data_IF_551053210716
#
_entry.id   IF_551053210716
#
_cell.length_a   1.000
_cell.length_b   1.000
_cell.length_c   1.000
_cell.angle_alpha   90.00
_cell.angle_beta   90.00
_cell.angle_gamma   90.00
#
_symmetry.space_group_name_H-M   'P 1'
#
loop_
_entity.id
_entity.type
_entity.pdbx_description
1 polymer ?
#
# COMPACT_ATOMS: atom_id res chain seq x y z
N UNK A 1 -9.33 -51.20 47.58
CA UNK A 1 -8.66 -49.76 47.71
C UNK A 1 -7.78 -49.75 46.32
N UNK A 2 -8.38 -49.27 45.58
CA UNK A 2 -8.00 -48.01 45.63
C UNK A 2 -6.26 -47.49 45.27
N UNK A 3 -5.89 -46.94 44.20
CA UNK A 3 -6.13 -46.05 43.43
C UNK A 3 -5.90 -45.90 42.03
N UNK A 4 -7.00 -45.65 41.04
CA UNK A 4 -6.76 -45.32 39.97
C UNK A 4 -5.14 -43.89 39.53
N UNK A 5 -4.22 -43.45 38.73
CA UNK A 5 -4.21 -42.12 38.57
C UNK A 5 -4.25 -42.24 36.98
N UNK A 6 -5.38 -41.55 36.45
CA UNK A 6 -5.61 -40.25 35.35
C UNK A 6 -4.33 -39.49 35.28
N UNK A 7 -3.43 -39.91 34.29
CA UNK A 7 -2.82 -38.33 33.90
C UNK A 7 -3.53 -37.80 33.12
N UNK A 8 -4.37 -36.49 33.06
CA UNK A 8 -4.78 -36.01 32.22
C UNK A 8 -3.85 -35.71 31.02
N UNK A 9 -3.32 -35.43 29.74
CA UNK A 9 -2.30 -34.85 29.37
C UNK A 9 -3.16 -33.64 28.55
N UNK A 10 -2.38 -32.50 29.35
CA UNK A 10 -3.23 -31.39 28.76
C UNK A 10 -2.39 -30.94 27.05
N UNK A 11 -3.55 -31.09 26.20
CA UNK A 11 -2.70 -30.41 24.38
C UNK A 11 -3.11 -28.96 24.88
N UNK A 12 -1.38 -28.52 24.95
CA UNK A 12 -1.18 -27.31 24.75
C UNK A 12 -1.19 -26.96 23.55
N UNK A 13 -2.01 -26.33 22.84
CA UNK A 13 -2.24 -25.69 20.86
C UNK A 13 -1.44 -24.78 20.79
N UNK A 14 -0.18 -25.14 20.15
CA UNK A 14 0.42 -24.00 19.70
C UNK A 14 -0.37 -22.92 18.55
N UNK A 15 -0.76 -22.08 19.04
CA UNK A 15 -1.39 -20.66 18.44
C UNK A 15 0.09 -20.67 17.73
N UNK A 16 -0.42 -20.93 16.61
CA UNK A 16 0.56 -20.20 15.20
C UNK A 16 0.40 -18.97 15.23
N UNK A 17 0.76 -17.90 16.18
CA UNK A 17 0.86 -16.72 15.90
C UNK A 17 1.66 -16.37 14.68
N UNK A 18 1.39 -16.36 13.32
CA UNK A 18 2.07 -15.95 12.12
C UNK A 18 2.94 -15.31 12.52
N UNK A 19 4.12 -14.84 12.63
CA UNK A 19 4.86 -14.16 13.13
C UNK A 19 5.12 -13.37 11.55
N UNK A 20 4.77 -11.82 11.68
CA UNK A 20 5.20 -11.09 10.45
C UNK A 20 6.46 -11.38 9.64
N UNK A 21 6.62 -11.46 8.11
CA UNK A 21 7.43 -12.01 7.61
C UNK A 21 8.49 -10.91 7.95
N UNK A 22 9.99 -11.01 8.25
CA UNK A 22 10.68 -10.21 8.46
C UNK A 22 11.16 -9.69 7.36
N UNK A 23 11.28 -8.28 7.09
CA UNK A 23 11.57 -6.91 5.70
C UNK A 23 12.38 -7.31 4.51
N UNK A 24 13.05 -8.38 5.22
CA UNK A 24 14.48 -9.24 4.46
C UNK A 24 13.71 -10.09 3.46
N UNK A 25 12.92 -10.98 4.00
CA UNK A 25 12.37 -11.61 3.20
C UNK A 25 11.11 -11.61 2.46
N UNK A 26 10.26 -10.58 2.14
CA UNK A 26 9.62 -9.52 1.09
C UNK A 26 10.83 -9.12 0.08
N UNK A 27 10.84 -9.66 -0.84
CA UNK A 27 11.42 -9.06 -2.24
C UNK A 27 10.74 -7.95 -2.71
N UNK A 28 11.53 -6.66 -1.92
CA UNK A 28 10.60 -5.48 -1.98
C UNK A 28 10.99 -4.90 -3.37
N UNK A 29 10.28 -4.96 -4.45
CA UNK A 29 10.04 -3.88 -5.57
C UNK A 29 10.56 -2.65 -5.10
N UNK A 30 11.48 -2.15 -5.16
CA UNK A 30 11.61 -0.81 -5.27
C UNK A 30 11.96 0.05 -6.78
N UNK A 31 11.31 1.34 -6.65
CA UNK A 31 11.04 2.10 -7.88
C UNK A 31 11.66 3.50 -6.94
N UNK A 32 12.27 4.50 -7.33
CA UNK A 32 12.52 5.72 -6.80
C UNK A 32 12.54 5.81 -5.55
N UNK A 33 12.54 5.23 -4.63
CA UNK A 33 12.54 5.01 -3.33
C UNK A 33 11.50 4.86 -2.58
N UNK A 34 9.96 4.22 -3.93
CA UNK A 34 8.94 3.63 -3.14
C UNK A 34 9.06 2.14 -2.99
N UNK A 35 8.30 1.79 -2.01
CA UNK A 35 8.20 0.20 -1.49
C UNK A 35 7.05 -0.22 -1.05
N UNK A 36 7.16 -1.86 -1.46
CA UNK A 36 5.48 -2.38 -1.55
C UNK A 36 5.51 -2.28 0.51
N UNK A 37 4.50 -2.10 0.50
CA UNK A 37 4.11 -1.74 2.26
C UNK A 37 3.15 -3.30 2.96
N UNK A 38 3.12 -3.53 1.60
CA UNK A 38 1.66 -4.80 1.80
C UNK A 38 0.47 -4.61 0.76
N UNK A 39 -0.52 -6.03 1.00
CA UNK A 39 -1.33 -6.15 0.24
C UNK A 39 -1.12 -7.63 -0.25
N UNK A 40 -2.31 -7.78 -0.93
CA UNK A 40 -2.52 -9.79 -1.48
C UNK A 40 -1.63 -9.65 -3.28
N UNK A 41 -1.72 -8.61 -3.62
CA UNK A 41 -1.15 -9.02 -5.41
C UNK A 41 0.41 -9.02 -5.16
N UNK A 42 0.87 -10.00 -5.85
CA UNK A 42 2.03 -9.87 -6.14
C UNK A 42 2.79 -9.13 -7.19
N UNK A 43 3.45 -8.33 -6.61
CA UNK A 43 3.53 -7.33 -7.87
C UNK A 43 5.16 -7.29 -8.68
N UNK A 44 4.98 -7.41 -9.73
CA UNK A 44 6.09 -7.98 -10.59
C UNK A 44 7.19 -6.42 -11.02
N UNK A 45 6.58 -5.57 -11.18
CA UNK A 45 7.35 -4.46 -11.87
C UNK A 45 6.34 -3.36 -11.38
N UNK A 46 7.10 -2.03 -10.67
CA UNK A 46 6.66 -0.75 -10.12
C UNK A 46 6.95 0.22 -10.86
N UNK A 47 6.13 1.76 -11.44
CA UNK A 47 7.26 2.46 -11.63
C UNK A 47 6.42 3.44 -11.15
N UNK A 48 6.62 4.66 -10.50
CA UNK A 48 5.90 5.49 -9.48
C UNK A 48 6.87 7.25 -10.35
N UNK A 49 6.10 7.76 -11.10
CA UNK A 49 6.32 9.52 -11.05
C UNK A 49 7.15 9.94 -10.02
N UNK A 50 8.33 10.94 -10.51
CA UNK A 50 8.76 11.94 -9.27
C UNK A 50 6.94 12.60 -9.42
N UNK A 51 7.09 13.28 -7.85
CA UNK A 51 6.28 14.77 -7.68
C UNK A 51 6.68 15.91 -8.29
N UNK A 52 5.66 16.71 -9.46
CA UNK A 52 6.00 17.61 -10.01
C UNK A 52 4.37 17.99 -10.10
N UNK A 53 4.02 19.07 -9.40
CA UNK A 53 2.86 20.15 -9.94
C UNK A 53 3.55 20.73 -10.99
N UNK A 54 1.93 21.01 -11.80
CA UNK A 54 1.00 20.57 -11.99
C UNK A 54 0.55 19.05 -12.17
N UNK A 55 1.68 18.37 -12.25
CA UNK A 55 1.66 17.00 -13.11
C UNK A 55 0.83 16.09 -11.86
N UNK A 56 -0.11 15.00 -12.64
CA UNK A 56 -0.33 14.30 -11.32
C UNK A 56 0.76 13.07 -11.32
N UNK A 57 0.61 12.45 -9.76
CA UNK A 57 1.28 11.26 -9.69
C UNK A 57 0.94 10.04 -10.43
N UNK A 58 1.20 9.28 -11.38
CA UNK A 58 1.31 7.89 -12.04
C UNK A 58 2.01 6.73 -11.38
N UNK A 59 0.98 6.30 -11.58
CA UNK A 59 1.66 4.65 -10.77
C UNK A 59 0.97 3.41 -11.57
N UNK A 60 2.37 3.28 -12.01
CA UNK A 60 2.43 1.89 -12.87
C UNK A 60 2.66 0.60 -12.12
N UNK A 61 1.76 -0.54 -12.12
CA UNK A 61 2.49 -1.42 -11.52
C UNK A 61 2.00 -2.84 -12.49
N UNK A 62 2.63 -4.00 -12.68
CA UNK A 62 2.25 -5.10 -12.67
C UNK A 62 2.57 -6.11 -12.16
N UNK A 63 1.52 -7.38 -12.14
CA UNK A 63 1.85 -7.98 -11.05
C UNK A 63 0.43 -8.87 -11.22
N UNK A 64 0.45 -10.54 -10.22
CA UNK A 64 -0.38 -11.31 -10.14
C UNK A 64 -1.24 -11.21 -9.09
N UNK A 65 -2.83 -10.90 -9.56
CA UNK A 65 -3.74 -10.81 -8.78
C UNK A 65 -4.49 -12.28 -8.29
N UNK A 66 -4.10 -12.35 -6.95
CA UNK A 66 -4.53 -13.88 -6.87
C UNK A 66 -6.07 -14.09 -6.69
N UNK A 67 -6.81 -13.34 -6.20
CA UNK A 67 -8.00 -13.14 -5.57
C UNK A 67 -8.94 -13.24 -6.72
N UNK A 68 -9.62 -14.62 -6.74
CA UNK A 68 -10.36 -15.21 -7.91
C UNK A 68 -11.48 -14.34 -8.32
N UNK A 69 -11.98 -13.40 -7.78
CA UNK A 69 -12.91 -12.81 -7.62
C UNK A 69 -12.79 -11.48 -8.75
N UNK A 70 -11.58 -11.20 -9.19
CA UNK A 70 -10.55 -9.90 -9.29
C UNK A 70 -11.00 -9.04 -8.19
N UNK A 71 -10.42 -7.54 -9.08
CA UNK A 71 -10.68 -6.87 -8.66
C UNK A 71 -12.36 -5.76 -8.89
N UNK A 72 -13.46 -5.44 -8.52
CA UNK A 72 -14.56 -5.21 -8.61
C UNK A 72 -15.08 -3.74 -8.36
N UNK A 73 -14.59 -3.51 -7.84
CA UNK A 73 -14.58 -2.21 -6.84
C UNK A 73 -13.58 -1.97 -5.75
N UNK A 74 -13.50 -0.96 -4.79
CA UNK A 74 -12.48 -0.19 -4.01
C UNK A 74 -12.58 1.05 -3.92
N UNK A 75 -11.08 1.37 -3.27
CA UNK A 75 -10.65 2.81 -3.20
C UNK A 75 -9.55 2.80 -3.14
N UNK A 76 -8.91 3.83 -3.20
CA UNK A 76 -7.28 4.66 -3.12
C UNK A 76 -7.35 5.24 -2.23
N UNK A 77 -6.53 5.36 -0.94
CA UNK A 77 -6.33 6.43 -0.40
C UNK A 77 -4.46 6.41 0.02
N UNK A 78 -4.44 8.11 -0.62
CA UNK A 78 -3.58 8.81 -0.94
C UNK A 78 -3.20 9.49 0.92
N UNK A 79 -2.35 9.08 1.56
CA UNK A 79 -1.85 10.31 2.46
C UNK A 79 -0.78 10.48 2.30
N UNK A 80 0.28 11.59 2.62
CA UNK A 80 1.02 12.48 2.76
C UNK A 80 1.27 13.34 3.62
N UNK A 81 2.56 13.74 3.78
CA UNK A 81 2.70 14.63 5.08
C UNK A 81 3.91 15.57 4.18
N UNK A 82 4.20 16.61 5.00
CA UNK A 82 5.04 17.86 4.30
C UNK A 82 6.07 18.09 5.63
N UNK A 83 7.01 17.86 5.21
CA UNK A 83 7.92 17.76 6.59
C UNK A 83 8.91 19.04 6.24
N UNK A 84 9.17 20.21 7.52
CA UNK A 84 10.06 20.94 7.32
C UNK A 84 11.85 19.91 7.25
N UNK A 85 12.51 20.46 6.16
CA UNK A 85 13.94 19.55 5.78
C UNK A 85 14.48 20.08 6.97
N UNK A 86 14.81 21.79 7.72
CA UNK A 86 15.65 22.42 8.68
C UNK A 86 15.06 21.68 9.98
N UNK A 87 13.87 21.31 10.28
CA UNK A 87 14.15 21.58 11.89
C UNK A 87 13.28 19.64 12.25
N UNK A 88 12.85 19.19 10.60
CA UNK A 88 12.41 17.92 10.94
C UNK A 88 10.79 17.75 11.19
N UNK A 89 10.34 18.82 11.66
CA UNK A 89 9.01 18.84 12.05
C UNK A 89 7.87 18.46 10.88
N UNK A 90 6.75 17.61 11.05
CA UNK A 90 5.57 17.50 10.57
C UNK A 90 4.85 18.92 10.47
N UNK A 91 4.43 19.27 9.09
CA UNK A 91 3.91 20.69 8.94
C UNK A 91 2.79 20.53 8.65
N UNK A 92 2.08 19.29 8.12
CA UNK A 92 0.57 19.15 7.52
C UNK A 92 0.77 17.31 7.15
N UNK A 93 -0.12 16.87 7.56
CA UNK A 93 -0.68 15.44 6.98
C UNK A 93 -2.06 15.54 6.47
N UNK A 94 -2.05 14.96 4.82
CA UNK A 94 -3.25 14.88 4.14
C UNK A 94 -3.51 13.66 3.95
N UNK A 95 -4.88 13.47 4.04
CA UNK A 95 -5.59 11.84 3.50
C UNK A 95 -6.35 12.51 1.93
N UNK A 96 -6.24 11.48 1.03
CA UNK A 96 -6.88 11.58 0.26
C UNK A 96 -7.53 10.23 0.16
N UNK A 97 -8.93 10.30 -0.22
CA UNK A 97 -9.57 8.99 -0.61
C UNK A 97 -10.50 8.70 -2.08
N UNK A 98 -10.04 8.58 -2.84
CA UNK A 98 -10.27 8.26 -4.15
C UNK A 98 -11.74 6.60 -4.64
N UNK A 99 -12.98 7.03 -5.25
CA UNK A 99 -13.34 5.49 -5.49
C UNK A 99 -12.58 5.23 -7.09
N UNK A 100 -11.96 3.89 -6.38
CA UNK A 100 -10.36 3.31 -7.48
C UNK A 100 -11.12 3.34 -8.52
N UNK A 101 -12.60 3.14 -9.30
CA UNK A 101 -13.11 2.66 -10.02
C UNK A 101 -13.17 3.79 -11.22
N UNK A 102 -13.66 5.01 -10.27
CA UNK A 102 -14.56 6.07 -10.85
C UNK A 102 -13.89 7.04 -10.60
N UNK A 103 -12.99 7.37 -9.75
CA UNK A 103 -12.53 8.92 -9.06
C UNK A 103 -11.34 8.44 -9.75
N UNK A 104 -9.88 7.87 -10.41
CA UNK A 104 -8.60 7.52 -10.75
C UNK A 104 -8.79 7.72 -12.07
N UNK A 105 -8.26 8.80 -12.94
CA UNK A 105 -7.98 8.63 -14.30
C UNK A 105 -6.88 7.71 -14.62
N UNK A 106 -7.43 6.77 -16.46
CA UNK A 106 -6.76 5.67 -16.63
C UNK A 106 -7.14 4.35 -16.01
N UNK A 107 -7.73 4.36 -14.96
CA UNK A 107 -8.35 3.35 -14.17
C UNK A 107 -9.66 2.97 -14.44
N UNK A 108 -9.79 1.64 -14.33
CA UNK A 108 -11.15 1.03 -14.37
C UNK A 108 -11.19 -0.64 -14.18
N UNK A 109 -12.47 -0.60 -13.42
CA UNK A 109 -12.91 -1.72 -12.90
C UNK A 109 -14.07 -2.43 -13.87
N UNK A 110 -14.40 -4.04 -13.78
CA UNK A 110 -13.02 -4.80 -13.32
C UNK A 110 -11.80 -5.15 -13.80
N UNK A 111 -10.66 -5.16 -12.41
CA UNK A 111 -9.59 -5.90 -12.41
C UNK A 111 -9.58 -7.74 -12.28
N UNK A 112 -9.17 -8.32 -13.63
CA UNK A 112 -9.75 -9.84 -14.13
C UNK A 112 -8.14 -10.55 -12.85
N UNK A 113 -8.49 -11.81 -12.64
CA UNK A 113 -7.71 -12.54 -11.99
C UNK A 113 -6.24 -12.70 -12.68
N UNK A 114 -5.31 -13.05 -12.34
CA UNK A 114 -3.99 -13.39 -12.98
C UNK A 114 -3.24 -12.25 -13.10
N UNK A 115 -1.85 -12.14 -14.05
CA UNK A 115 -1.31 -11.45 -14.65
C UNK A 115 -2.17 -9.70 -15.26
N UNK A 116 -1.69 -9.19 -14.53
CA UNK A 116 -2.42 -7.25 -14.25
C UNK A 116 -1.68 -6.13 -14.56
N UNK A 117 -2.04 -5.69 -15.97
CA UNK A 117 -1.10 -3.93 -15.28
C UNK A 117 -2.00 -2.94 -14.68
N UNK A 118 -1.78 -2.43 -13.77
CA UNK A 118 -2.60 -1.49 -12.95
C UNK A 118 -1.87 -0.16 -13.46
N UNK A 119 -2.84 1.04 -13.75
CA UNK A 119 -2.24 2.08 -14.21
C UNK A 119 -3.34 2.89 -13.52
N UNK A 120 -2.76 4.36 -13.05
CA UNK A 120 -3.79 5.03 -12.66
C UNK A 120 -3.22 6.31 -12.11
N UNK A 121 -3.67 7.59 -12.21
CA UNK A 121 -3.19 8.72 -11.66
C UNK A 121 -3.74 9.67 -10.69
N UNK A 122 -3.06 9.29 -9.65
CA UNK A 122 -3.53 10.42 -8.34
C UNK A 122 -3.19 11.77 -8.70
N UNK A 123 -4.12 12.53 -8.50
CA UNK A 123 -4.66 14.26 -8.84
C UNK A 123 -3.58 14.71 -7.89
N UNK A 124 -3.02 15.77 -8.42
CA UNK A 124 -1.71 16.53 -7.69
C UNK A 124 -2.56 17.12 -6.23
N UNK A 125 -1.64 17.24 -5.35
CA UNK A 125 -1.82 17.39 -4.03
C UNK A 125 -2.06 18.88 -4.55
N UNK A 126 -3.10 19.70 -3.97
CA UNK A 126 -3.18 21.27 -4.31
C UNK A 126 -2.37 21.77 -3.35
N UNK A 127 -1.69 21.42 -2.25
CA UNK A 127 -0.96 22.38 -1.60
C UNK A 127 0.46 22.78 -2.30
N UNK A 128 0.41 24.04 -2.56
CA UNK A 128 1.57 24.80 -3.64
C UNK A 128 2.83 24.45 -2.39
N UNK A 129 3.64 23.80 -2.98
CA UNK A 129 5.10 23.57 -2.36
C UNK A 129 5.19 24.93 -1.92
N UNK A 130 5.36 24.48 0.05
CA UNK A 130 5.97 26.00 0.36
C UNK A 130 8.13 25.56 -0.34
N UNK A 131 8.01 26.77 -0.31
CA UNK A 131 9.19 26.54 -1.06
C UNK A 131 10.78 26.34 -0.09
N UNK A 132 10.08 25.50 1.25
CA UNK A 132 10.90 25.21 1.79
C UNK A 132 10.63 24.20 2.75
N UNK A 133 9.45 22.85 1.59
CA UNK A 133 9.02 21.90 2.45
C UNK A 133 9.23 20.55 1.26
N UNK A 134 9.82 19.37 1.75
CA UNK A 134 9.78 17.96 1.29
C UNK A 134 8.46 17.79 1.48
N UNK A 135 7.26 17.26 0.35
CA UNK A 135 6.76 15.66 0.68
C UNK A 135 7.24 14.90 1.39
N UNK A 136 6.56 13.74 2.61
CA UNK A 136 7.55 12.83 3.00
C UNK A 136 6.31 12.06 3.90
N UNK A 137 6.99 10.73 3.68
CA UNK A 137 5.76 9.60 4.56
C UNK A 137 4.42 9.68 3.49
N UNK A 138 4.87 9.23 2.12
CA UNK A 138 3.83 8.72 1.36
C UNK A 138 3.18 7.66 1.32
N UNK A 139 1.84 7.37 1.67
CA UNK A 139 1.41 6.15 1.20
C UNK A 139 0.72 5.91 0.53
N UNK A 140 0.50 4.94 -0.77
CA UNK A 140 -1.21 4.58 -1.30
C UNK A 140 -1.31 3.19 -0.83
N UNK A 141 -2.27 3.18 -0.51
CA UNK A 141 -3.09 2.30 -0.75
C UNK A 141 -4.12 2.10 -1.53
N UNK A 142 -4.64 0.97 -2.20
CA UNK A 142 -5.65 0.59 -2.53
C UNK A 142 -6.17 -0.71 -1.82
N UNK A 143 -8.00 -0.78 -1.62
CA UNK A 143 -8.30 -1.26 -0.93
C UNK A 143 -9.08 -2.20 -2.22
N UNK A 144 -9.72 -3.50 -2.14
CA UNK A 144 -10.44 -3.77 -2.35
C UNK A 144 -12.11 -3.50 -2.30
N UNK A 145 -13.19 -4.65 -2.76
CA UNK A 145 -14.11 -4.08 -2.59
C UNK A 145 -14.63 -5.01 -0.98
N UNK A 146 -13.92 -5.67 -0.34
CA UNK A 146 -13.99 -6.27 0.85
C UNK A 146 -13.33 -5.78 2.35
N UNK A 147 -12.93 -4.61 1.59
CA UNK A 147 -11.99 -3.26 2.40
C UNK A 147 -10.50 -4.22 3.12
N UNK A 148 -10.36 -5.23 2.05
CA UNK A 148 -8.83 -6.05 1.85
C UNK A 148 -7.89 -4.88 1.02
N UNK A 149 -6.49 -5.13 1.99
CA UNK A 149 -5.57 -4.04 1.38
C UNK A 149 -5.10 -5.09 -0.23
N UNK A 150 -5.03 -4.55 -1.31
CA UNK A 150 -4.85 -5.19 -2.44
C UNK A 150 -3.91 -4.92 -2.82
N UNK A 151 -3.19 -3.57 -2.95
CA UNK A 151 -1.76 -3.17 -3.18
C UNK A 151 -1.40 -1.87 -1.90
N UNK A 152 -0.04 -1.91 -1.53
CA UNK A 152 0.19 -0.97 -0.41
C UNK A 152 1.89 -0.33 -0.73
N UNK A 153 1.85 0.82 -1.49
CA UNK A 153 3.02 1.59 -1.56
C UNK A 153 4.01 2.62 -0.99
N UNK A 154 4.63 2.89 -0.24
CA UNK A 154 5.10 3.59 0.49
C UNK A 154 6.60 4.36 -0.24
N UNK A 155 7.19 5.68 0.07
CA UNK A 155 7.53 6.46 -0.17
C UNK A 155 8.26 7.23 1.42
N UNK A 156 9.12 7.09 2.27
CA UNK A 156 9.55 7.82 2.93
C UNK A 156 10.35 9.21 3.04
N UNK A 157 10.59 9.08 1.84
CA UNK A 157 11.38 10.52 1.21
C UNK A 157 10.67 11.14 -0.37
N UNK A 158 9.89 10.95 -0.77
CA UNK A 158 9.50 10.85 -1.78
C UNK A 158 9.61 13.11 -2.14
N UNK A 159 11.09 13.28 -2.60
CA UNK A 159 11.82 14.31 -3.09
C UNK A 159 10.43 14.64 -3.90
N UNK A 160 10.28 16.55 -3.92
CA UNK A 160 9.68 17.62 -5.04
C UNK A 160 10.50 17.98 -5.68
#
# INVERSE_FOLDING_TARGET
MLFQSLITLASIALSSNALPAPLEERQAVVANGWQICGGYITVNNLNISPYTPPYPISIQSSGNNPNPNGLTSGNLVFRYSVMDPVTGRNLVTNTKIYDLCTGLPNFSCPVSTGLNLLNFLIPPPTLAISSQGLIAQVNVTVFDQNQGVYLCVTNPAYAV
#
